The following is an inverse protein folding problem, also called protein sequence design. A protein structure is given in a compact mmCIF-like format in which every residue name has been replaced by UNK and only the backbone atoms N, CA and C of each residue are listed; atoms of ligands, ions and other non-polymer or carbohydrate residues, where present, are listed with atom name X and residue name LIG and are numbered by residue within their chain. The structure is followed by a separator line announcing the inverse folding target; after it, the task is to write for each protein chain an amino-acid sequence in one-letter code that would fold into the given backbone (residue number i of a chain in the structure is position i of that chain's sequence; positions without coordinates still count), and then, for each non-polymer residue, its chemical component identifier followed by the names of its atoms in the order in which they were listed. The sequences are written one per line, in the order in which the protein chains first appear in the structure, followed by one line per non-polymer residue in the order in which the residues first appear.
data_IF_075423297151
#
_entry.id   IF_075423297151
#
_cell.length_a   1.000
_cell.length_b   1.000
_cell.length_c   1.000
_cell.angle_alpha   90.00
_cell.angle_beta   90.00
_cell.angle_gamma   90.00
#
_symmetry.space_group_name_H-M   'P 1'
#
loop_
_entity.id
_entity.type
_entity.pdbx_description
1 polymer ?
2 non-polymer ?
3 non-polymer ?
4 water ?
#
# COMPACT_ATOMS: atom_id res chain seq x y z
N UNK A 2 -19.27 13.50 -19.98
CA UNK A 2 -18.39 14.04 -21.04
C UNK A 2 -17.14 14.69 -20.44
N UNK A 3 -16.21 15.17 -21.25
CA UNK A 3 -15.00 15.78 -20.78
C UNK A 3 -15.19 17.30 -20.62
N UNK A 4 -14.71 17.85 -19.53
CA UNK A 4 -14.61 19.30 -19.37
C UNK A 4 -13.20 19.69 -19.76
N UNK A 5 -13.07 20.66 -20.67
CA UNK A 5 -11.74 21.14 -21.04
C UNK A 5 -11.20 21.98 -19.93
N UNK A 6 -9.94 21.78 -19.58
CA UNK A 6 -9.28 22.54 -18.55
C UNK A 6 -8.12 23.29 -19.19
N UNK A 7 -7.84 24.55 -18.81
CA UNK A 7 -6.75 25.29 -19.43
C UNK A 7 -5.40 24.70 -19.08
N UNK A 8 -4.39 24.99 -19.91
CA UNK A 8 -3.05 24.54 -19.66
C UNK A 8 -2.62 23.63 -20.80
N UNK A 9 -1.39 23.15 -20.70
CA UNK A 9 -0.86 22.23 -21.69
C UNK A 9 -0.01 21.22 -20.98
N UNK A 10 -0.33 19.92 -21.18
CA UNK A 10 0.42 18.83 -20.54
C UNK A 10 0.65 17.67 -21.52
N UNK A 11 1.71 16.91 -21.30
CA UNK A 11 2.07 15.71 -22.03
C UNK A 11 1.68 14.39 -21.35
N UNK A 12 1.73 14.38 -20.01
CA UNK A 12 1.32 13.23 -19.22
C UNK A 12 0.66 13.72 -17.95
N UNK A 13 -0.13 12.86 -17.34
CA UNK A 13 -0.98 13.25 -16.23
C UNK A 13 -1.24 12.01 -15.37
N UNK A 14 -1.36 12.24 -14.05
CA UNK A 14 -1.72 11.20 -13.14
C UNK A 14 -2.63 11.79 -12.06
N UNK A 15 -3.69 11.05 -11.73
CA UNK A 15 -4.65 11.51 -10.76
C UNK A 15 -4.80 10.37 -9.74
N UNK A 16 -4.54 10.69 -8.51
CA UNK A 16 -4.78 9.74 -7.41
C UNK A 16 -6.12 9.99 -6.72
N UNK A 17 -6.52 11.24 -6.63
CA UNK A 17 -7.80 11.64 -6.07
C UNK A 17 -8.10 13.02 -6.59
N UNK A 18 -9.29 13.49 -6.30
CA UNK A 18 -9.70 14.82 -6.74
C UNK A 18 -8.71 15.91 -6.26
N UNK A 19 -8.05 15.68 -5.12
CA UNK A 19 -7.10 16.64 -4.55
C UNK A 19 -5.63 16.37 -4.79
N UNK A 20 -5.30 15.36 -5.56
CA UNK A 20 -3.92 15.05 -5.88
C UNK A 20 -3.68 14.60 -7.33
N UNK A 21 -3.51 15.61 -8.18
CA UNK A 21 -3.49 15.45 -9.63
C UNK A 21 -2.27 16.24 -10.05
N UNK A 22 -1.39 15.59 -10.78
CA UNK A 22 -0.15 16.18 -11.27
C UNK A 22 0.06 15.86 -12.71
N UNK A 23 0.82 16.70 -13.39
CA UNK A 23 1.18 16.39 -14.78
C UNK A 23 2.53 16.98 -15.12
N UNK A 24 3.04 16.59 -16.28
CA UNK A 24 4.26 17.23 -16.86
C UNK A 24 3.93 17.74 -18.26
N UNK A 25 4.55 18.85 -18.66
CA UNK A 25 4.38 19.33 -20.03
C UNK A 25 5.54 18.85 -20.93
N UNK A 26 5.50 19.26 -22.19
CA UNK A 26 6.44 18.82 -23.20
C UNK A 26 7.83 19.32 -22.88
N UNK A 27 7.95 20.40 -22.14
CA UNK A 27 9.25 20.91 -21.74
C UNK A 27 9.76 20.27 -20.47
N UNK A 28 9.02 19.29 -19.95
CA UNK A 28 9.33 18.60 -18.73
C UNK A 28 9.10 19.44 -17.45
N UNK A 29 8.36 20.55 -17.55
CA UNK A 29 7.92 21.26 -16.36
C UNK A 29 6.86 20.43 -15.62
N UNK A 30 6.82 20.59 -14.30
CA UNK A 30 5.93 19.78 -13.45
C UNK A 30 4.84 20.68 -12.93
N UNK A 31 3.60 20.22 -12.96
CA UNK A 31 2.47 20.97 -12.42
C UNK A 31 1.55 20.14 -11.50
N UNK A 32 0.98 20.81 -10.49
CA UNK A 32 -0.01 20.21 -9.65
C UNK A 32 -1.30 20.97 -9.79
N UNK A 33 -2.39 20.23 -9.92
CA UNK A 33 -3.72 20.82 -9.96
C UNK A 33 -4.06 21.52 -8.64
N UNK A 34 -4.66 22.70 -8.75
CA UNK A 34 -4.94 23.54 -7.57
C UNK A 34 -6.27 23.31 -6.93
N UNK A 35 -7.20 22.71 -7.66
CA UNK A 35 -8.61 22.59 -7.25
C UNK A 35 -9.44 23.74 -7.75
N UNK A 36 -8.85 24.71 -8.41
CA UNK A 36 -9.63 25.84 -8.99
C UNK A 36 -9.47 25.84 -10.52
N UNK A 37 -10.54 25.48 -11.23
CA UNK A 37 -10.42 25.42 -12.69
C UNK A 37 -10.16 26.80 -13.34
N UNK A 38 -10.41 27.89 -12.60
CA UNK A 38 -10.05 29.22 -13.11
C UNK A 38 -8.53 29.38 -13.21
N UNK A 39 -7.78 28.80 -12.29
CA UNK A 39 -6.31 28.77 -12.38
C UNK A 39 -5.83 27.40 -11.96
N UNK A 40 -5.93 26.49 -12.91
CA UNK A 40 -5.83 25.09 -12.50
C UNK A 40 -4.46 24.54 -12.12
N UNK A 41 -3.36 25.19 -12.47
CA UNK A 41 -2.02 24.58 -12.33
C UNK A 41 -1.07 25.50 -11.62
N UNK A 42 -0.24 24.91 -10.75
CA UNK A 42 0.89 25.62 -10.15
C UNK A 42 2.12 24.79 -10.54
N UNK A 43 3.14 25.47 -11.07
CA UNK A 43 4.37 24.77 -11.39
C UNK A 43 5.13 24.41 -10.13
N UNK A 44 5.52 23.17 -10.03
CA UNK A 44 6.37 22.68 -8.94
C UNK A 44 7.77 22.56 -9.49
N UNK A 45 8.79 23.09 -8.77
CA UNK A 45 10.14 23.08 -9.32
C UNK A 45 10.63 21.69 -9.62
N UNK A 46 11.36 21.54 -10.72
CA UNK A 46 12.03 20.30 -11.08
C UNK A 46 11.74 19.98 -12.52
N UNK A 47 12.14 18.81 -12.99
CA UNK A 47 11.96 18.40 -14.41
C UNK A 47 11.66 16.90 -14.40
N UNK A 48 10.52 16.56 -15.02
CA UNK A 48 10.09 15.17 -15.09
C UNK A 48 9.46 14.89 -16.44
N UNK A 49 9.54 13.63 -16.85
CA UNK A 49 8.90 13.13 -18.07
C UNK A 49 7.72 12.20 -17.79
N UNK A 50 7.57 11.72 -16.56
CA UNK A 50 6.36 10.97 -16.19
C UNK A 50 6.15 11.12 -14.71
N UNK A 51 4.90 11.02 -14.27
CA UNK A 51 4.59 11.25 -12.86
C UNK A 51 3.46 10.33 -12.46
N UNK A 52 3.45 9.98 -11.17
CA UNK A 52 2.45 9.13 -10.62
C UNK A 52 2.05 9.74 -9.28
N UNK A 53 0.78 10.05 -9.12
CA UNK A 53 0.28 10.71 -7.93
C UNK A 53 -0.80 9.84 -7.32
N UNK A 54 -0.72 9.63 -6.01
CA UNK A 54 -1.60 8.74 -5.29
C UNK A 54 -2.62 9.51 -4.43
N UNK A 55 -3.73 8.84 -4.10
CA UNK A 55 -4.78 9.39 -3.20
C UNK A 55 -4.21 9.81 -1.84
N UNK A 56 -3.22 9.07 -1.34
CA UNK A 56 -2.64 9.35 -0.02
C UNK A 56 -1.58 10.45 -0.02
N UNK A 57 -1.37 11.10 -1.18
CA UNK A 57 -0.42 12.21 -1.28
C UNK A 57 0.95 11.83 -1.82
N UNK A 58 1.25 10.54 -1.90
CA UNK A 58 2.55 10.07 -2.45
C UNK A 58 2.65 10.55 -3.94
N UNK A 59 3.79 11.09 -4.32
CA UNK A 59 4.06 11.48 -5.70
C UNK A 59 5.42 11.03 -6.07
N UNK A 60 5.51 10.28 -7.17
CA UNK A 60 6.74 9.87 -7.73
C UNK A 60 6.87 10.40 -9.16
N UNK A 61 8.10 10.60 -9.61
CA UNK A 61 8.35 11.00 -10.99
C UNK A 61 9.61 10.38 -11.56
N UNK A 62 9.76 10.44 -12.89
CA UNK A 62 11.01 10.12 -13.55
C UNK A 62 11.31 11.22 -14.52
N UNK A 63 12.60 11.48 -14.80
CA UNK A 63 13.01 12.49 -15.76
C UNK A 63 13.51 11.87 -17.07
N UNK A 64 13.93 12.73 -17.99
CA UNK A 64 14.38 12.30 -19.32
C UNK A 64 15.55 11.31 -19.26
N UNK A 65 16.44 11.49 -18.30
CA UNK A 65 17.57 10.65 -18.13
C UNK A 65 17.27 9.32 -17.46
N UNK A 66 16.07 9.14 -16.93
CA UNK A 66 15.70 7.92 -16.23
C UNK A 66 15.82 8.05 -14.69
N UNK A 67 16.23 9.22 -14.22
CA UNK A 67 16.37 9.46 -12.78
C UNK A 67 15.00 9.41 -12.12
N UNK A 68 14.94 8.87 -10.91
CA UNK A 68 13.67 8.62 -10.22
C UNK A 68 13.61 9.49 -8.97
N UNK A 69 12.43 10.03 -8.72
CA UNK A 69 12.25 10.99 -7.65
C UNK A 69 10.97 10.74 -6.92
N UNK A 70 10.98 11.02 -5.62
CA UNK A 70 9.78 11.04 -4.81
C UNK A 70 9.66 12.42 -4.20
N UNK A 71 8.47 12.97 -4.20
CA UNK A 71 8.21 14.25 -3.59
C UNK A 71 8.22 14.09 -2.05
N UNK A 72 8.84 15.04 -1.36
CA UNK A 72 9.04 14.90 0.11
C UNK A 72 8.17 15.92 0.86
N UNK A 73 7.32 16.65 0.15
CA UNK A 73 6.37 17.59 0.77
C UNK A 73 7.02 18.56 1.76
N UNK A 74 8.17 19.06 1.34
CA UNK A 74 8.87 20.12 2.03
C UNK A 74 9.68 20.96 1.02
N UNK A 75 10.40 21.93 1.55
CA UNK A 75 11.15 22.88 0.73
C UNK A 75 12.30 22.31 -0.13
N UNK A 76 12.70 21.05 0.13
CA UNK A 76 13.65 20.32 -0.72
C UNK A 76 13.02 19.82 -2.00
N UNK A 77 11.73 19.70 -1.90
CA UNK A 77 10.85 19.26 -2.97
C UNK A 77 10.97 17.78 -3.31
N UNK A 78 12.03 17.37 -3.99
CA UNK A 78 12.18 16.00 -4.46
C UNK A 78 13.43 15.33 -3.87
N UNK A 79 13.34 14.04 -3.66
CA UNK A 79 14.50 13.26 -3.33
C UNK A 79 14.76 12.23 -4.42
N UNK A 80 16.00 12.08 -4.86
CA UNK A 80 16.26 11.09 -5.91
C UNK A 80 16.42 9.73 -5.32
N UNK A 81 15.80 8.76 -5.92
CA UNK A 81 15.83 7.36 -5.45
C UNK A 81 16.66 6.59 -6.47
N UNK A 82 17.61 5.82 -5.98
CA UNK A 82 18.52 5.13 -6.92
C UNK A 82 17.75 4.20 -7.87
N UNK A 83 18.30 4.08 -9.07
CA UNK A 83 17.76 3.27 -10.15
C UNK A 83 17.40 4.09 -11.37
N UNK A 84 16.82 3.41 -12.38
CA UNK A 84 16.46 4.06 -13.65
C UNK A 84 15.11 3.57 -14.10
N UNK A 85 14.18 4.50 -14.33
CA UNK A 85 12.87 4.16 -14.87
C UNK A 85 12.45 5.05 -16.02
N UNK A 86 11.54 4.56 -16.84
CA UNK A 86 10.94 5.31 -17.96
C UNK A 86 9.45 5.76 -17.68
N UNK A 87 8.71 4.94 -16.95
CA UNK A 87 7.33 5.21 -16.59
C UNK A 87 7.12 4.77 -15.15
N UNK A 88 6.23 5.47 -14.46
CA UNK A 88 6.00 5.25 -13.03
C UNK A 88 4.57 5.56 -12.66
N UNK A 89 4.07 4.83 -11.66
CA UNK A 89 2.73 4.99 -11.14
C UNK A 89 2.77 4.71 -9.65
N UNK A 90 2.14 5.58 -8.88
CA UNK A 90 2.06 5.38 -7.49
C UNK A 90 0.57 5.21 -7.11
N UNK A 91 0.19 4.05 -6.65
CA UNK A 91 -1.20 3.89 -6.14
C UNK A 91 -1.35 4.33 -4.69
N UNK A 92 -0.24 4.27 -3.96
CA UNK A 92 -0.14 4.64 -2.56
C UNK A 92 1.32 4.61 -2.18
N UNK A 93 1.60 5.06 -0.95
CA UNK A 93 2.92 4.96 -0.41
C UNK A 93 3.46 3.56 -0.56
N UNK A 94 2.62 2.54 -0.38
CA UNK A 94 3.02 1.14 -0.38
C UNK A 94 2.82 0.37 -1.67
N UNK A 95 2.48 1.07 -2.76
CA UNK A 95 2.21 0.40 -4.03
C UNK A 95 2.68 1.27 -5.15
N UNK A 96 3.98 1.23 -5.39
CA UNK A 96 4.62 2.05 -6.40
C UNK A 96 5.37 1.10 -7.38
N UNK A 97 5.12 1.32 -8.65
CA UNK A 97 5.64 0.50 -9.68
C UNK A 97 6.23 1.35 -10.80
N UNK A 98 7.17 0.76 -11.53
CA UNK A 98 7.73 1.41 -12.71
C UNK A 98 8.12 0.45 -13.79
N UNK A 99 8.45 1.00 -14.96
CA UNK A 99 8.92 0.25 -16.08
C UNK A 99 10.19 0.96 -16.53
N UNK A 100 11.27 0.24 -16.76
CA UNK A 100 12.52 0.90 -17.19
C UNK A 100 12.58 0.94 -18.69
N UNK A 101 13.67 1.48 -19.24
CA UNK A 101 13.72 1.71 -20.66
C UNK A 101 13.75 0.38 -21.45
N UNK A 102 14.21 -0.69 -20.83
CA UNK A 102 14.18 -2.05 -21.44
C UNK A 102 12.86 -2.79 -21.30
N UNK A 103 11.87 -2.14 -20.67
CA UNK A 103 10.57 -2.79 -20.44
C UNK A 103 10.47 -3.65 -19.19
N UNK A 104 11.57 -3.77 -18.45
CA UNK A 104 11.56 -4.51 -17.20
C UNK A 104 10.69 -3.77 -16.16
N UNK A 105 10.04 -4.54 -15.32
CA UNK A 105 9.00 -4.08 -14.42
C UNK A 105 9.55 -4.14 -13.01
N UNK A 106 9.38 -3.07 -12.25
CA UNK A 106 9.90 -2.99 -10.91
C UNK A 106 8.84 -2.49 -9.95
N UNK A 107 9.00 -2.97 -8.74
CA UNK A 107 8.17 -2.57 -7.65
C UNK A 107 9.00 -2.04 -6.50
N UNK A 108 8.56 -0.89 -5.99
CA UNK A 108 9.26 -0.23 -4.91
C UNK A 108 9.16 -1.09 -3.69
N UNK A 109 10.27 -1.31 -3.01
CA UNK A 109 10.30 -2.18 -1.84
C UNK A 109 9.99 -1.48 -0.51
N UNK A 110 9.96 -0.17 -0.47
CA UNK A 110 9.86 0.57 0.76
C UNK A 110 11.18 0.80 1.44
N UNK A 111 12.29 0.40 0.83
CA UNK A 111 13.59 0.65 1.36
C UNK A 111 14.40 1.46 0.35
N UNK A 112 14.56 2.75 0.61
CA UNK A 112 15.34 3.65 -0.23
C UNK A 112 16.80 3.18 -0.46
N UNK A 113 17.40 2.48 0.45
CA UNK A 113 18.71 1.88 0.24
C UNK A 113 18.73 0.64 -0.70
N UNK A 114 17.56 0.05 -0.95
CA UNK A 114 17.41 -1.15 -1.78
C UNK A 114 16.03 -1.10 -2.44
N UNK A 115 15.81 -0.09 -3.31
CA UNK A 115 14.45 0.33 -3.56
C UNK A 115 13.61 -0.49 -4.52
N UNK A 116 14.21 -1.36 -5.32
CA UNK A 116 13.45 -2.03 -6.38
C UNK A 116 13.65 -3.53 -6.39
N UNK A 117 12.55 -4.25 -6.61
CA UNK A 117 12.58 -5.68 -6.95
C UNK A 117 11.96 -5.82 -8.32
N UNK A 118 12.59 -6.62 -9.16
CA UNK A 118 12.06 -6.85 -10.52
C UNK A 118 10.95 -7.87 -10.44
N UNK A 119 9.83 -7.56 -11.06
CA UNK A 119 8.69 -8.45 -11.19
C UNK A 119 8.73 -9.00 -12.64
N UNK A 120 8.63 -10.32 -12.82
CA UNK A 120 8.71 -10.92 -14.13
C UNK A 120 7.71 -10.28 -15.15
N UNK A 121 8.17 -10.10 -16.39
CA UNK A 121 7.33 -9.63 -17.49
C UNK A 121 7.97 -8.48 -18.21
N UNK A 122 7.30 -7.97 -19.24
CA UNK A 122 7.79 -6.85 -20.03
C UNK A 122 6.57 -5.91 -20.28
N UNK A 123 6.72 -4.61 -19.98
CA UNK A 123 5.67 -3.65 -20.19
C UNK A 123 6.19 -2.39 -20.82
N UNK A 124 5.29 -1.55 -21.30
CA UNK A 124 5.63 -0.18 -21.69
C UNK A 124 4.94 0.88 -20.83
N UNK A 125 3.80 0.58 -20.22
CA UNK A 125 3.15 1.55 -19.28
C UNK A 125 2.47 0.70 -18.22
N UNK A 126 2.29 1.32 -17.10
CA UNK A 126 1.78 0.64 -15.93
C UNK A 126 0.90 1.60 -15.10
N UNK A 127 -0.08 1.02 -14.41
CA UNK A 127 -0.92 1.86 -13.53
C UNK A 127 -1.20 1.08 -12.25
N UNK A 128 -0.87 1.66 -11.13
CA UNK A 128 -1.03 0.98 -9.86
C UNK A 128 -2.10 1.73 -8.98
N UNK A 129 -2.81 0.97 -8.13
CA UNK A 129 -3.89 1.49 -7.29
C UNK A 129 -3.63 1.50 -5.78
N UNK A 130 -4.48 2.22 -5.04
CA UNK A 130 -4.36 2.28 -3.61
C UNK A 130 -4.67 0.92 -2.94
N UNK A 131 -5.45 0.07 -3.59
CA UNK A 131 -5.90 -1.18 -3.01
C UNK A 131 -5.02 -2.38 -3.44
N UNK A 132 -3.91 -2.08 -4.11
CA UNK A 132 -2.99 -3.07 -4.64
C UNK A 132 -3.17 -3.38 -6.11
N UNK A 133 -4.25 -2.87 -6.72
CA UNK A 133 -4.52 -3.13 -8.13
C UNK A 133 -3.35 -2.62 -8.98
N UNK A 134 -2.97 -3.45 -9.96
CA UNK A 134 -1.96 -3.12 -10.93
C UNK A 134 -2.34 -3.68 -12.30
N UNK A 135 -2.38 -2.79 -13.28
CA UNK A 135 -2.53 -3.11 -14.69
C UNK A 135 -1.36 -2.55 -15.50
N UNK A 136 -1.05 -3.23 -16.61
CA UNK A 136 0.01 -2.78 -17.49
C UNK A 136 -0.36 -3.06 -18.93
N UNK A 137 0.37 -2.44 -19.84
CA UNK A 137 0.29 -2.77 -21.24
C UNK A 137 1.71 -2.94 -21.74
N UNK A 138 1.93 -3.80 -22.71
CA UNK A 138 3.21 -3.96 -23.38
C UNK A 138 3.28 -3.17 -24.68
N UNK A 139 4.47 -3.16 -25.28
CA UNK A 139 4.71 -2.34 -26.48
C UNK A 139 3.77 -2.67 -27.63
N UNK A 140 3.30 -3.91 -27.79
CA UNK A 140 2.34 -4.22 -28.83
C UNK A 140 0.91 -3.91 -28.48
N UNK A 141 0.69 -3.45 -27.26
CA UNK A 141 -0.61 -3.08 -26.83
C UNK A 141 -1.34 -4.11 -26.00
N UNK A 142 -0.72 -5.25 -25.72
CA UNK A 142 -1.40 -6.29 -24.95
C UNK A 142 -1.53 -5.80 -23.52
N UNK A 143 -2.63 -6.20 -22.89
CA UNK A 143 -3.08 -5.65 -21.63
C UNK A 143 -3.01 -6.75 -20.59
N UNK A 144 -2.46 -6.44 -19.44
CA UNK A 144 -2.30 -7.40 -18.38
C UNK A 144 -2.71 -6.83 -17.02
N UNK A 145 -3.22 -7.73 -16.17
CA UNK A 145 -3.57 -7.36 -14.80
C UNK A 145 -2.72 -8.25 -13.89
N UNK A 146 -2.15 -7.66 -12.84
CA UNK A 146 -1.23 -8.35 -11.97
C UNK A 146 -1.94 -9.39 -11.10
N UNK A 147 -1.36 -10.59 -11.07
CA UNK A 147 -1.87 -11.66 -10.22
C UNK A 147 -0.77 -12.29 -9.34
N UNK A 148 0.46 -11.69 -9.37
CA UNK A 148 1.63 -12.35 -8.75
C UNK A 148 1.61 -12.33 -7.22
N UNK A 149 0.76 -11.49 -6.65
CA UNK A 149 0.51 -11.45 -5.19
C UNK A 149 -0.76 -12.22 -4.79
N UNK A 150 -1.34 -12.95 -5.72
CA UNK A 150 -2.54 -13.78 -5.53
C UNK A 150 -2.28 -15.25 -5.93
N UNK A 151 -1.05 -15.70 -5.79
CA UNK A 151 -0.68 -17.07 -6.06
C UNK A 151 -0.36 -17.48 -7.49
N UNK A 152 -0.43 -16.56 -8.47
CA UNK A 152 -0.25 -16.97 -9.85
C UNK A 152 1.26 -16.96 -10.22
N UNK A 153 1.86 -18.14 -10.52
CA UNK A 153 3.28 -18.23 -10.84
C UNK A 153 3.65 -17.55 -12.15
N UNK A 154 2.65 -17.26 -12.98
CA UNK A 154 2.84 -16.48 -14.22
C UNK A 154 2.67 -14.97 -14.08
N UNK A 155 2.29 -14.50 -12.89
CA UNK A 155 2.31 -13.07 -12.53
C UNK A 155 1.29 -12.15 -13.16
N UNK A 156 0.83 -12.42 -14.38
CA UNK A 156 -0.08 -11.53 -15.10
C UNK A 156 -1.14 -12.33 -15.81
N UNK A 157 -2.37 -11.82 -15.83
CA UNK A 157 -3.42 -12.37 -16.67
C UNK A 157 -3.65 -11.39 -17.82
N UNK A 158 -3.70 -11.92 -19.04
CA UNK A 158 -3.93 -11.11 -20.24
C UNK A 158 -5.43 -10.83 -20.34
N UNK A 159 -5.78 -9.58 -20.58
CA UNK A 159 -7.14 -9.16 -20.74
C UNK A 159 -7.32 -8.72 -22.18
N UNK A 160 -8.37 -9.24 -22.88
CA UNK A 160 -8.48 -8.90 -24.31
C UNK A 160 -8.58 -7.40 -24.58
N UNK A 161 -8.10 -6.99 -25.75
CA UNK A 161 -8.02 -5.59 -26.16
C UNK A 161 -6.59 -5.12 -26.43
N UNK A 162 -6.46 -3.85 -26.84
CA UNK A 162 -5.16 -3.23 -27.08
C UNK A 162 -5.19 -1.79 -26.52
N UNK A 163 -4.21 -1.46 -25.69
CA UNK A 163 -4.06 -0.11 -25.15
C UNK A 163 -2.56 0.23 -25.12
N UNK A 164 -2.29 1.53 -25.15
CA UNK A 164 -0.99 2.09 -25.10
C UNK A 164 -0.66 2.86 -23.83
N UNK A 165 -1.68 3.26 -23.06
CA UNK A 165 -1.55 3.89 -21.77
C UNK A 165 -2.69 3.33 -20.90
N UNK A 166 -2.41 3.16 -19.62
CA UNK A 166 -3.38 2.60 -18.67
C UNK A 166 -3.20 3.22 -17.26
N UNK A 167 -4.30 3.31 -16.54
CA UNK A 167 -4.32 3.87 -15.23
C UNK A 167 -5.37 3.13 -14.44
N UNK A 168 -5.08 2.89 -13.17
CA UNK A 168 -5.94 2.06 -12.31
C UNK A 168 -5.76 2.43 -10.81
N UNK A 169 -6.35 3.54 -10.41
CA UNK A 169 -6.26 4.06 -9.05
C UNK A 169 -6.93 3.20 -7.96
N UNK A 170 -7.81 2.32 -8.43
CA UNK A 170 -8.53 1.36 -7.60
C UNK A 170 -9.11 0.31 -8.55
N UNK A 171 -9.40 -0.84 -8.00
CA UNK A 171 -9.89 -1.95 -8.79
C UNK A 171 -11.05 -1.56 -9.70
N UNK A 172 -11.91 -0.66 -9.23
CA UNK A 172 -13.14 -0.32 -9.92
C UNK A 172 -13.03 0.92 -10.80
N UNK A 173 -11.82 1.45 -11.00
CA UNK A 173 -11.65 2.66 -11.85
C UNK A 173 -10.44 2.49 -12.74
N UNK A 174 -10.61 1.77 -13.82
CA UNK A 174 -9.54 1.46 -14.71
C UNK A 174 -9.86 2.08 -16.07
N UNK A 175 -8.91 2.84 -16.61
CA UNK A 175 -9.09 3.52 -17.90
C UNK A 175 -7.82 3.38 -18.70
N UNK A 176 -7.94 3.48 -20.02
CA UNK A 176 -6.76 3.45 -20.87
C UNK A 176 -7.08 4.12 -22.17
N UNK A 177 -6.05 4.28 -22.98
CA UNK A 177 -6.20 4.79 -24.34
C UNK A 177 -5.44 3.82 -25.25
N UNK A 178 -5.88 3.73 -26.50
CA UNK A 178 -5.12 2.92 -27.46
C UNK A 178 -4.18 3.81 -28.27
N UNK A 179 -3.42 3.23 -29.19
CA UNK A 179 -2.41 3.96 -29.93
C UNK A 179 -3.01 4.98 -30.89
N UNK A 180 -4.30 4.84 -31.19
CA UNK A 180 -5.00 5.81 -32.03
C UNK A 180 -5.72 6.87 -31.20
N UNK A 181 -5.47 6.90 -29.90
CA UNK A 181 -5.98 7.89 -28.98
C UNK A 181 -7.43 7.64 -28.54
N UNK A 182 -7.96 6.46 -28.81
CA UNK A 182 -9.31 6.12 -28.50
C UNK A 182 -9.35 5.80 -26.99
N UNK A 183 -10.40 6.24 -26.31
CA UNK A 183 -10.47 6.08 -24.86
C UNK A 183 -11.34 4.89 -24.50
N UNK A 184 -10.94 4.17 -23.47
CA UNK A 184 -11.68 3.03 -22.99
C UNK A 184 -11.75 3.01 -21.48
N UNK A 185 -12.83 2.46 -20.93
CA UNK A 185 -12.87 2.21 -19.49
C UNK A 185 -13.20 0.76 -19.28
N UNK A 186 -12.68 0.17 -18.20
CA UNK A 186 -12.97 -1.23 -17.87
C UNK A 186 -14.44 -1.44 -17.48
N UNK A 187 -15.04 -2.49 -18.00
CA UNK A 187 -16.39 -2.86 -17.62
C UNK A 187 -16.45 -3.70 -16.31
N UNK A 188 -15.35 -4.31 -15.93
CA UNK A 188 -15.30 -5.30 -14.87
C UNK A 188 -15.68 -6.70 -15.30
N UNK A 189 -15.97 -6.88 -16.57
CA UNK A 189 -16.17 -8.18 -17.12
C UNK A 189 -14.99 -8.57 -18.00
N UNK A 190 -14.14 -9.49 -17.52
CA UNK A 190 -12.92 -9.85 -18.28
C UNK A 190 -13.20 -10.43 -19.70
N UNK A 191 -14.39 -10.97 -19.90
CA UNK A 191 -14.83 -11.46 -21.22
C UNK A 191 -15.44 -10.42 -22.12
N UNK A 192 -15.75 -9.22 -21.59
CA UNK A 192 -16.27 -8.07 -22.41
C UNK A 192 -15.70 -6.82 -21.74
N UNK A 193 -14.35 -6.68 -21.84
CA UNK A 193 -13.69 -5.84 -20.85
C UNK A 193 -13.70 -4.36 -21.01
N UNK A 194 -14.03 -3.83 -22.18
CA UNK A 194 -13.85 -2.38 -22.43
C UNK A 194 -15.10 -1.71 -23.00
N UNK A 195 -15.38 -0.51 -22.50
CA UNK A 195 -16.34 0.40 -23.11
C UNK A 195 -15.64 1.61 -23.70
N UNK A 196 -15.88 1.86 -25.00
CA UNK A 196 -15.42 3.05 -25.67
C UNK A 196 -16.07 4.32 -25.11
N UNK A 197 -15.27 5.32 -24.88
CA UNK A 197 -15.71 6.62 -24.33
C UNK A 197 -15.40 7.67 -25.39
N UNK A 198 -16.38 8.49 -25.72
CA UNK A 198 -16.16 9.58 -26.68
C UNK A 198 -15.04 10.51 -26.23
N UNK A 199 -14.20 10.93 -27.17
CA UNK A 199 -13.07 11.75 -26.88
C UNK A 199 -11.80 11.26 -27.51
N UNK A 200 -10.70 11.95 -27.22
CA UNK A 200 -9.39 11.57 -27.76
C UNK A 200 -8.29 11.96 -26.79
N UNK A 201 -7.46 10.99 -26.40
CA UNK A 201 -6.42 11.24 -25.39
C UNK A 201 -5.20 10.39 -25.65
N UNK A 202 -4.03 10.87 -25.20
CA UNK A 202 -2.79 10.15 -25.26
C UNK A 202 -2.34 9.65 -23.87
N UNK A 203 -2.85 10.26 -22.81
CA UNK A 203 -2.51 9.74 -21.46
C UNK A 203 -3.73 9.98 -20.60
N UNK A 204 -3.84 9.18 -19.54
CA UNK A 204 -5.00 9.25 -18.68
C UNK A 204 -4.60 8.86 -17.25
N UNK A 205 -5.27 9.48 -16.29
CA UNK A 205 -5.03 9.24 -14.89
C UNK A 205 -6.41 8.96 -14.28
N UNK A 206 -6.53 7.81 -13.62
CA UNK A 206 -7.81 7.34 -13.03
C UNK A 206 -7.61 7.19 -11.53
N UNK A 207 -8.26 8.09 -10.80
CA UNK A 207 -8.12 8.16 -9.36
C UNK A 207 -8.89 7.16 -8.53
N UNK A 208 -8.40 6.94 -7.32
CA UNK A 208 -8.99 6.01 -6.34
C UNK A 208 -10.43 6.42 -5.97
N UNK A 209 -10.71 7.72 -5.93
CA UNK A 209 -12.07 8.23 -5.65
C UNK A 209 -12.95 8.41 -6.88
N UNK A 210 -12.49 7.99 -8.05
CA UNK A 210 -13.32 8.06 -9.25
C UNK A 210 -12.93 9.17 -10.21
N UNK A 211 -12.11 10.12 -9.78
CA UNK A 211 -11.75 11.24 -10.63
C UNK A 211 -10.97 10.68 -11.84
N UNK A 212 -11.18 11.25 -13.02
CA UNK A 212 -10.50 10.82 -14.25
C UNK A 212 -10.06 12.10 -14.96
N UNK A 213 -8.76 12.19 -15.21
CA UNK A 213 -8.16 13.24 -16.04
C UNK A 213 -7.42 12.67 -17.24
N UNK A 214 -7.32 13.45 -18.30
CA UNK A 214 -6.60 13.05 -19.46
C UNK A 214 -5.99 14.20 -20.19
N UNK A 215 -5.03 13.88 -21.07
CA UNK A 215 -4.44 14.88 -21.95
C UNK A 215 -4.45 14.35 -23.39
N UNK A 216 -4.68 15.23 -24.36
CA UNK A 216 -4.70 14.79 -25.75
C UNK A 216 -3.36 15.06 -26.46
N UNK A 217 -3.25 14.58 -27.70
CA UNK A 217 -2.08 14.78 -28.52
C UNK A 217 -1.55 16.23 -28.65
N UNK A 218 -2.44 17.20 -28.63
CA UNK A 218 -1.99 18.58 -28.77
C UNK A 218 -1.71 19.26 -27.44
N UNK A 219 -1.78 18.51 -26.34
CA UNK A 219 -1.42 19.03 -25.00
C UNK A 219 -2.68 19.51 -24.26
N UNK A 220 -3.84 19.40 -24.87
CA UNK A 220 -5.08 19.82 -24.25
C UNK A 220 -5.46 18.88 -23.09
N UNK A 221 -6.02 19.47 -22.05
CA UNK A 221 -6.31 18.80 -20.79
C UNK A 221 -7.81 18.74 -20.54
N UNK A 222 -8.25 17.60 -20.04
CA UNK A 222 -9.65 17.35 -19.73
C UNK A 222 -9.88 16.58 -18.42
N UNK A 223 -11.00 16.85 -17.75
CA UNK A 223 -11.48 16.09 -16.62
C UNK A 223 -12.83 15.50 -16.95
N UNK A 224 -13.02 14.26 -16.54
CA UNK A 224 -14.24 13.56 -16.83
C UNK A 224 -15.36 14.07 -15.93
N UNK A 225 -16.52 14.31 -16.50
CA UNK A 225 -17.68 14.82 -15.73
C UNK A 225 -18.81 13.79 -15.84
N UNK A 226 -19.31 13.31 -14.71
CA UNK A 226 -20.43 12.35 -14.77
C UNK A 226 -21.78 13.01 -14.71
N UNK A 227 -21.95 13.94 -13.77
CA UNK A 227 -23.24 14.58 -13.51
C UNK A 227 -23.61 15.57 -14.58
N UNK B 2 -12.31 2.64 29.00
CA UNK B 2 -11.69 1.45 29.57
C UNK B 2 -11.77 0.25 28.62
N UNK B 3 -11.89 -0.92 29.19
CA UNK B 3 -11.94 -2.14 28.41
C UNK B 3 -13.25 -2.89 28.65
N UNK B 4 -13.85 -3.43 27.59
CA UNK B 4 -14.92 -4.41 27.72
C UNK B 4 -14.36 -5.82 27.53
N UNK B 5 -14.67 -6.70 28.46
CA UNK B 5 -14.27 -8.09 28.37
C UNK B 5 -15.16 -8.81 27.39
N UNK B 6 -14.55 -9.46 26.41
CA UNK B 6 -15.26 -10.27 25.41
C UNK B 6 -14.95 -11.73 25.69
N UNK B 7 -15.98 -12.55 25.74
CA UNK B 7 -15.83 -13.95 26.10
C UNK B 7 -14.84 -14.68 25.18
N UNK B 8 -14.21 -15.71 25.72
CA UNK B 8 -13.27 -16.53 24.98
C UNK B 8 -11.88 -16.45 25.58
N UNK B 9 -10.91 -17.05 24.90
CA UNK B 9 -9.53 -16.90 25.32
C UNK B 9 -8.59 -17.00 24.13
N UNK B 10 -7.66 -16.08 24.11
CA UNK B 10 -6.73 -15.95 23.02
C UNK B 10 -5.34 -15.60 23.55
N UNK B 11 -4.33 -15.92 22.78
CA UNK B 11 -2.96 -15.65 23.16
C UNK B 11 -2.35 -14.52 22.34
N UNK B 12 -2.85 -14.33 21.12
CA UNK B 12 -2.40 -13.25 20.25
C UNK B 12 -3.60 -12.72 19.49
N UNK B 13 -3.55 -11.46 19.12
CA UNK B 13 -4.70 -10.80 18.52
C UNK B 13 -4.25 -9.69 17.57
N UNK B 14 -5.06 -9.44 16.55
CA UNK B 14 -4.78 -8.39 15.57
C UNK B 14 -6.12 -7.84 15.12
N UNK B 15 -6.18 -6.53 14.96
CA UNK B 15 -7.35 -5.85 14.46
C UNK B 15 -6.92 -4.88 13.35
N UNK B 16 -7.41 -5.09 12.14
CA UNK B 16 -7.15 -4.19 11.03
C UNK B 16 -8.22 -3.11 11.00
N UNK B 17 -9.38 -3.49 11.50
CA UNK B 17 -10.54 -2.62 11.52
C UNK B 17 -11.63 -3.25 12.40
N UNK B 18 -12.66 -2.48 12.71
CA UNK B 18 -13.76 -2.96 13.56
C UNK B 18 -14.28 -4.31 13.06
N UNK B 19 -14.23 -4.53 11.76
CA UNK B 19 -14.84 -5.71 11.18
C UNK B 19 -13.85 -6.81 10.74
N UNK B 20 -12.57 -6.63 11.05
CA UNK B 20 -11.59 -7.65 10.74
C UNK B 20 -10.65 -7.86 11.91
N UNK B 21 -11.07 -8.73 12.83
CA UNK B 21 -10.32 -9.02 14.06
C UNK B 21 -10.12 -10.53 14.16
N UNK B 22 -8.86 -10.93 14.29
CA UNK B 22 -8.50 -12.33 14.33
C UNK B 22 -7.59 -12.56 15.51
N UNK B 23 -7.58 -13.79 16.00
CA UNK B 23 -6.69 -14.18 17.06
C UNK B 23 -6.34 -15.66 17.00
N UNK B 24 -5.34 -16.04 17.79
CA UNK B 24 -5.01 -17.44 18.00
C UNK B 24 -5.01 -17.72 19.50
N UNK B 25 -5.40 -18.93 19.88
CA UNK B 25 -5.35 -19.30 21.28
C UNK B 25 -4.05 -20.03 21.60
N UNK B 26 -3.86 -20.39 22.86
CA UNK B 26 -2.62 -20.96 23.31
C UNK B 26 -2.34 -22.23 22.53
N UNK B 27 -3.40 -23.01 22.30
CA UNK B 27 -3.29 -24.27 21.56
C UNK B 27 -2.98 -24.07 20.07
N UNK B 28 -2.92 -22.83 19.61
CA UNK B 28 -2.70 -22.47 18.20
C UNK B 28 -3.99 -22.54 17.30
N UNK B 29 -5.16 -22.75 17.90
CA UNK B 29 -6.44 -22.61 17.16
C UNK B 29 -6.66 -21.17 16.71
N UNK B 30 -7.23 -21.01 15.53
CA UNK B 30 -7.41 -19.69 14.89
C UNK B 30 -8.86 -19.28 14.99
N UNK B 31 -9.09 -18.02 15.33
CA UNK B 31 -10.45 -17.52 15.48
C UNK B 31 -10.62 -16.14 14.82
N UNK B 32 -11.80 -15.92 14.25
CA UNK B 32 -12.13 -14.61 13.74
C UNK B 32 -13.36 -14.10 14.48
N UNK B 33 -13.37 -12.80 14.76
CA UNK B 33 -14.46 -12.16 15.47
C UNK B 33 -15.68 -12.15 14.54
N UNK B 34 -16.80 -12.59 15.07
CA UNK B 34 -18.06 -12.65 14.34
C UNK B 34 -18.79 -11.30 14.19
N UNK B 35 -18.49 -10.32 15.03
CA UNK B 35 -19.29 -9.09 15.06
C UNK B 35 -20.48 -9.21 16.01
N UNK B 36 -20.60 -10.34 16.70
CA UNK B 36 -21.64 -10.56 17.69
C UNK B 36 -20.98 -10.83 19.06
N UNK B 37 -20.98 -9.83 19.92
CA UNK B 37 -20.36 -9.98 21.25
C UNK B 37 -20.94 -11.15 22.06
N UNK B 38 -22.18 -11.53 21.76
CA UNK B 38 -22.80 -12.65 22.47
C UNK B 38 -22.27 -14.02 22.02
N UNK B 39 -21.89 -14.15 20.75
CA UNK B 39 -21.26 -15.36 20.16
C UNK B 39 -20.05 -14.90 19.36
N UNK B 40 -19.00 -14.46 20.05
CA UNK B 40 -17.99 -13.61 19.41
C UNK B 40 -16.98 -14.25 18.48
N UNK B 41 -16.82 -15.56 18.55
CA UNK B 41 -15.78 -16.22 17.75
C UNK B 41 -16.24 -17.37 16.89
N UNK B 42 -15.66 -17.43 15.69
CA UNK B 42 -15.76 -18.61 14.84
C UNK B 42 -14.36 -19.17 14.60
N UNK B 43 -14.19 -20.47 14.69
CA UNK B 43 -12.86 -21.03 14.44
C UNK B 43 -12.62 -21.19 12.95
N UNK B 44 -11.42 -20.81 12.52
CA UNK B 44 -11.02 -20.93 11.13
C UNK B 44 -10.04 -22.08 11.09
N UNK B 45 -10.22 -23.00 10.13
CA UNK B 45 -9.32 -24.16 10.04
C UNK B 45 -7.83 -23.78 9.97
N UNK B 46 -6.99 -24.53 10.68
CA UNK B 46 -5.53 -24.31 10.61
C UNK B 46 -4.89 -24.20 11.98
N UNK B 47 -3.58 -23.94 12.03
CA UNK B 47 -2.85 -23.75 13.29
C UNK B 47 -1.85 -22.64 13.08
N UNK B 48 -1.91 -21.62 13.93
CA UNK B 48 -1.01 -20.46 13.88
C UNK B 48 -0.60 -19.98 15.27
N UNK B 49 0.54 -19.31 15.36
CA UNK B 49 1.03 -18.76 16.59
C UNK B 49 1.03 -17.22 16.58
N UNK B 50 1.01 -16.63 15.39
CA UNK B 50 0.84 -15.18 15.24
C UNK B 50 -0.01 -14.90 14.02
N UNK B 51 -0.67 -13.77 14.05
CA UNK B 51 -1.59 -13.40 13.00
C UNK B 51 -1.63 -11.90 12.86
N UNK B 52 -1.81 -11.45 11.63
CA UNK B 52 -1.93 -10.03 11.30
C UNK B 52 -3.13 -9.81 10.39
N UNK B 53 -4.00 -8.91 10.79
CA UNK B 53 -5.23 -8.67 10.04
C UNK B 53 -5.31 -7.21 9.60
N UNK B 54 -5.60 -7.00 8.32
CA UNK B 54 -5.62 -5.65 7.79
C UNK B 54 -7.03 -5.09 7.57
N UNK B 55 -7.08 -3.78 7.52
CA UNK B 55 -8.29 -3.03 7.29
C UNK B 55 -9.01 -3.45 6.03
N UNK B 56 -8.26 -3.81 4.99
CA UNK B 56 -8.83 -4.24 3.72
C UNK B 56 -9.22 -5.72 3.65
N UNK B 57 -9.12 -6.42 4.76
CA UNK B 57 -9.45 -7.84 4.81
C UNK B 57 -8.26 -8.79 4.72
N UNK B 58 -7.11 -8.30 4.31
CA UNK B 58 -5.89 -9.10 4.25
C UNK B 58 -5.65 -9.80 5.60
N UNK B 59 -5.30 -11.07 5.55
CA UNK B 59 -4.90 -11.80 6.76
C UNK B 59 -3.71 -12.69 6.47
N UNK B 60 -2.67 -12.54 7.28
CA UNK B 60 -1.48 -13.36 7.23
C UNK B 60 -1.22 -13.93 8.61
N UNK B 61 -0.54 -15.07 8.63
CA UNK B 61 -0.19 -15.76 9.86
C UNK B 61 1.08 -16.57 9.73
N UNK B 62 1.66 -16.94 10.88
CA UNK B 62 2.79 -17.84 10.95
C UNK B 62 2.47 -18.93 11.93
N UNK B 63 2.97 -20.13 11.68
CA UNK B 63 2.73 -21.24 12.58
C UNK B 63 3.93 -21.41 13.51
N UNK B 64 3.83 -22.32 14.46
CA UNK B 64 4.87 -22.48 15.48
C UNK B 64 6.23 -22.73 14.82
N UNK B 65 6.22 -23.51 13.74
CA UNK B 65 7.43 -23.90 13.03
C UNK B 65 8.04 -22.77 12.23
N UNK B 66 7.27 -21.69 12.04
CA UNK B 66 7.71 -20.59 11.22
C UNK B 66 7.15 -20.57 9.81
N UNK B 67 6.32 -21.56 9.46
CA UNK B 67 5.67 -21.54 8.15
C UNK B 67 4.77 -20.30 8.03
N UNK B 68 4.77 -19.67 6.86
CA UNK B 68 4.01 -18.43 6.63
C UNK B 68 2.78 -18.70 5.75
N UNK B 69 1.64 -18.10 6.09
CA UNK B 69 0.40 -18.34 5.38
C UNK B 69 -0.35 -17.04 5.15
N UNK B 70 -1.01 -16.95 4.02
CA UNK B 70 -1.91 -15.84 3.71
C UNK B 70 -3.30 -16.43 3.52
N UNK B 71 -4.29 -15.75 4.06
CA UNK B 71 -5.63 -16.25 4.00
C UNK B 71 -6.24 -16.01 2.61
N UNK B 72 -6.95 -16.96 2.05
CA UNK B 72 -7.38 -16.75 0.64
C UNK B 72 -8.84 -16.36 0.34
N UNK B 73 -9.63 -16.20 1.39
CA UNK B 73 -11.03 -15.80 1.26
C UNK B 73 -11.81 -16.60 0.22
N UNK B 74 -11.59 -17.92 0.18
CA UNK B 74 -12.40 -18.88 -0.56
C UNK B 74 -12.24 -20.24 0.16
N UNK B 77 -8.08 -22.84 2.63
CA UNK B 77 -8.26 -21.63 3.48
C UNK B 77 -6.99 -20.80 3.50
N UNK B 78 -5.85 -21.45 3.63
CA UNK B 78 -4.58 -20.76 3.72
C UNK B 78 -3.69 -21.15 2.55
N UNK B 79 -2.97 -20.21 1.96
CA UNK B 79 -1.89 -20.55 1.04
C UNK B 79 -0.52 -20.33 1.71
N UNK B 80 0.37 -21.31 1.61
CA UNK B 80 1.70 -21.14 2.20
C UNK B 80 2.54 -20.30 1.29
N UNK B 81 3.18 -19.32 1.89
CA UNK B 81 4.12 -18.47 1.23
C UNK B 81 5.51 -18.85 1.73
N UNK B 82 6.45 -18.96 0.81
CA UNK B 82 7.81 -19.37 1.10
C UNK B 82 8.55 -18.45 2.12
N UNK B 83 9.33 -19.07 2.98
CA UNK B 83 10.09 -18.37 4.01
C UNK B 83 9.82 -18.86 5.43
N UNK B 84 10.36 -18.13 6.41
CA UNK B 84 10.12 -18.46 7.81
C UNK B 84 10.07 -17.18 8.63
N UNK B 85 9.03 -17.06 9.42
CA UNK B 85 8.83 -15.93 10.28
C UNK B 85 8.23 -16.34 11.63
N UNK B 86 8.58 -15.58 12.63
CA UNK B 86 8.15 -15.77 14.01
C UNK B 86 7.00 -14.83 14.39
N UNK B 87 6.92 -13.66 13.76
CA UNK B 87 5.82 -12.71 13.97
C UNK B 87 5.49 -12.05 12.66
N UNK B 88 4.25 -11.60 12.56
CA UNK B 88 3.78 -11.02 11.30
C UNK B 88 2.71 -9.95 11.55
N UNK B 89 2.68 -8.95 10.68
CA UNK B 89 1.68 -7.88 10.75
C UNK B 89 1.33 -7.50 9.33
N UNK B 90 0.05 -7.26 9.12
CA UNK B 90 -0.48 -6.80 7.85
C UNK B 90 -1.44 -5.63 8.09
N UNK B 91 -1.10 -4.48 7.57
CA UNK B 91 -1.93 -3.30 7.64
C UNK B 91 -2.86 -3.27 6.44
N UNK B 92 -2.38 -3.85 5.36
CA UNK B 92 -3.10 -3.91 4.11
C UNK B 92 -2.41 -4.90 3.18
N UNK B 93 -3.05 -5.21 2.07
CA UNK B 93 -2.51 -6.10 1.05
C UNK B 93 -1.07 -5.77 0.68
N UNK B 94 -0.74 -4.50 0.70
CA UNK B 94 0.54 -4.06 0.17
C UNK B 94 1.53 -3.62 1.26
N UNK B 95 1.18 -3.82 2.52
CA UNK B 95 2.10 -3.48 3.61
C UNK B 95 2.11 -4.61 4.63
N UNK B 96 2.98 -5.58 4.37
CA UNK B 96 3.11 -6.79 5.18
C UNK B 96 4.55 -6.97 5.61
N UNK B 97 4.76 -7.05 6.92
CA UNK B 97 6.08 -7.20 7.49
C UNK B 97 6.09 -8.31 8.52
N UNK B 98 7.27 -8.86 8.73
CA UNK B 98 7.47 -9.84 9.78
C UNK B 98 8.91 -9.84 10.27
N UNK B 99 9.15 -10.60 11.33
CA UNK B 99 10.51 -10.87 11.80
C UNK B 99 10.67 -12.37 11.94
N UNK B 100 11.89 -12.86 11.72
CA UNK B 100 12.14 -14.27 11.88
C UNK B 100 12.70 -14.56 13.27
N UNK B 101 13.00 -15.81 13.56
CA UNK B 101 13.33 -16.20 14.92
C UNK B 101 14.60 -15.49 15.36
N UNK B 102 15.57 -15.38 14.44
CA UNK B 102 16.82 -14.71 14.75
C UNK B 102 16.72 -13.19 14.80
N UNK B 103 15.54 -12.65 14.53
CA UNK B 103 15.31 -11.20 14.64
C UNK B 103 15.52 -10.36 13.38
N UNK B 104 15.83 -11.00 12.26
CA UNK B 104 15.90 -10.27 10.98
C UNK B 104 14.51 -9.88 10.53
N UNK B 105 14.45 -8.75 9.84
CA UNK B 105 13.21 -8.07 9.49
C UNK B 105 12.98 -8.18 8.01
N UNK B 106 11.75 -8.49 7.63
CA UNK B 106 11.40 -8.72 6.25
C UNK B 106 10.12 -7.97 5.89
N UNK B 107 10.05 -7.52 4.64
CA UNK B 107 8.83 -6.94 4.13
C UNK B 107 8.41 -7.73 2.90
N UNK B 108 7.11 -7.93 2.74
CA UNK B 108 6.55 -8.66 1.62
C UNK B 108 6.77 -7.81 0.37
N UNK B 109 7.29 -8.45 -0.66
CA UNK B 109 7.57 -7.82 -1.94
C UNK B 109 6.35 -7.65 -2.86
N UNK B 110 5.26 -8.37 -2.59
CA UNK B 110 4.13 -8.39 -3.52
C UNK B 110 4.34 -9.41 -4.64
N UNK B 111 5.42 -10.18 -4.54
CA UNK B 111 5.68 -11.25 -5.49
C UNK B 111 5.80 -12.60 -4.75
N UNK B 112 4.76 -13.40 -4.84
CA UNK B 112 4.72 -14.70 -4.17
C UNK B 112 5.87 -15.63 -4.53
N UNK B 113 6.42 -15.47 -5.72
CA UNK B 113 7.55 -16.30 -6.15
C UNK B 113 8.90 -15.85 -5.58
N UNK B 114 8.93 -14.64 -4.99
CA UNK B 114 10.17 -13.98 -4.48
C UNK B 114 9.64 -13.08 -3.36
N UNK B 115 9.08 -13.68 -2.30
CA UNK B 115 8.15 -12.95 -1.43
C UNK B 115 8.72 -11.99 -0.40
N UNK B 116 10.00 -12.11 -0.09
CA UNK B 116 10.57 -11.30 0.99
C UNK B 116 11.83 -10.52 0.63
N UNK B 117 11.89 -9.30 1.15
CA UNK B 117 13.09 -8.50 1.11
C UNK B 117 13.49 -8.18 2.57
N UNK B 118 14.75 -8.35 2.89
CA UNK B 118 15.18 -8.06 4.24
C UNK B 118 15.44 -6.59 4.42
N UNK B 119 14.95 -6.08 5.52
CA UNK B 119 15.10 -4.70 5.87
C UNK B 119 16.15 -4.64 6.98
N UNK B 120 17.15 -3.73 6.84
CA UNK B 120 18.21 -3.68 7.87
C UNK B 120 17.68 -3.49 9.30
N UNK B 121 18.30 -4.15 10.27
CA UNK B 121 17.90 -4.00 11.68
C UNK B 121 17.60 -5.30 12.42
N UNK B 122 17.16 -5.21 13.66
CA UNK B 122 16.81 -6.39 14.45
C UNK B 122 15.58 -6.05 15.30
N UNK B 123 14.54 -6.86 15.17
CA UNK B 123 13.29 -6.67 15.93
C UNK B 123 12.70 -8.01 16.40
N UNK B 124 11.87 -8.00 17.45
CA UNK B 124 11.12 -9.20 17.80
C UNK B 124 9.59 -9.06 17.62
N UNK B 125 9.08 -7.83 17.53
CA UNK B 125 7.68 -7.62 17.13
C UNK B 125 7.59 -6.42 16.21
N UNK B 126 6.54 -6.40 15.41
CA UNK B 126 6.38 -5.39 14.37
C UNK B 126 4.91 -5.15 14.16
N UNK B 127 4.55 -3.90 13.89
CA UNK B 127 3.18 -3.52 13.53
C UNK B 127 3.17 -2.70 12.25
N UNK B 128 2.39 -3.12 11.28
CA UNK B 128 2.39 -2.47 9.96
C UNK B 128 1.00 -1.93 9.69
N UNK B 129 0.91 -0.66 9.29
CA UNK B 129 -0.38 -0.02 9.13
C UNK B 129 -0.85 0.03 7.69
N UNK B 130 -2.12 0.35 7.51
CA UNK B 130 -2.70 0.51 6.19
C UNK B 130 -2.13 1.69 5.43
N UNK B 131 -1.66 2.70 6.16
CA UNK B 131 -1.12 3.91 5.55
C UNK B 131 0.39 3.86 5.32
N UNK B 132 1.00 2.72 5.62
CA UNK B 132 2.43 2.54 5.44
C UNK B 132 3.25 2.65 6.72
N UNK B 133 2.64 3.16 7.78
CA UNK B 133 3.30 3.25 9.09
C UNK B 133 3.82 1.87 9.50
N UNK B 134 5.09 1.81 9.91
CA UNK B 134 5.64 0.59 10.49
C UNK B 134 6.40 0.93 11.78
N UNK B 135 6.03 0.25 12.86
CA UNK B 135 6.71 0.34 14.14
C UNK B 135 7.17 -1.05 14.57
N UNK B 136 8.22 -1.09 15.38
CA UNK B 136 8.79 -2.33 15.87
C UNK B 136 9.45 -2.17 17.23
N UNK B 137 9.66 -3.30 17.90
CA UNK B 137 10.41 -3.34 19.14
C UNK B 137 11.47 -4.41 19.02
N UNK B 138 12.62 -4.19 19.66
CA UNK B 138 13.68 -5.18 19.62
C UNK B 138 13.64 -6.01 20.90
N UNK B 139 14.43 -7.08 20.93
CA UNK B 139 14.44 -8.01 22.06
C UNK B 139 14.53 -7.28 23.41
N UNK B 140 15.42 -6.30 23.46
CA UNK B 140 15.72 -5.48 24.62
C UNK B 140 14.58 -4.53 25.04
N UNK B 141 13.60 -4.38 24.16
CA UNK B 141 12.48 -3.50 24.43
C UNK B 141 12.58 -2.12 23.81
N UNK B 142 13.64 -1.86 23.06
CA UNK B 142 13.74 -0.60 22.37
C UNK B 142 12.70 -0.48 21.27
N UNK B 143 12.19 0.73 21.08
CA UNK B 143 11.10 1.03 20.14
C UNK B 143 11.60 1.83 18.93
N UNK B 144 11.15 1.45 17.73
CA UNK B 144 11.58 2.06 16.51
C UNK B 144 10.39 2.30 15.60
N UNK B 145 10.47 3.38 14.83
CA UNK B 145 9.51 3.65 13.78
C UNK B 145 10.24 3.71 12.47
N UNK B 146 9.61 3.23 11.42
CA UNK B 146 10.32 3.07 10.18
C UNK B 146 10.41 4.39 9.43
N UNK B 147 11.57 4.67 8.88
CA UNK B 147 11.77 5.86 8.08
C UNK B 147 12.60 5.50 6.84
N UNK B 148 12.84 4.21 6.63
CA UNK B 148 13.61 3.72 5.50
C UNK B 148 12.98 3.99 4.15
N UNK B 149 11.69 4.37 4.17
CA UNK B 149 11.04 4.78 2.93
C UNK B 149 10.84 6.29 2.85
N UNK B 150 11.57 7.00 3.71
CA UNK B 150 11.61 8.46 3.64
C UNK B 150 12.97 9.05 3.93
N UNK B 151 13.95 8.51 3.23
CA UNK B 151 15.24 9.13 3.15
C UNK B 151 16.23 8.93 4.24
N UNK B 152 15.90 8.10 5.23
CA UNK B 152 16.81 7.84 6.30
C UNK B 152 17.68 6.59 5.98
N UNK B 153 18.95 6.78 5.61
CA UNK B 153 19.79 5.61 5.34
C UNK B 153 19.99 4.78 6.60
N UNK B 155 17.21 3.89 8.37
CA UNK B 155 15.95 3.13 8.22
C UNK B 155 15.02 3.27 9.41
N UNK B 156 15.54 3.14 10.60
CA UNK B 156 14.70 3.19 11.79
C UNK B 156 15.06 4.39 12.67
N UNK B 157 14.07 5.06 13.24
CA UNK B 157 14.38 6.01 14.31
C UNK B 157 13.91 5.47 15.67
N UNK B 158 14.75 5.59 16.67
CA UNK B 158 14.38 5.11 18.00
C UNK B 158 13.53 6.14 18.69
N UNK B 159 12.41 5.68 19.25
CA UNK B 159 11.52 6.49 20.06
C UNK B 159 11.71 6.07 21.51
N UNK B 160 11.89 7.03 22.42
CA UNK B 160 12.16 6.59 23.77
C UNK B 160 11.05 5.73 24.37
N UNK B 161 11.42 4.95 25.38
CA UNK B 161 10.50 4.05 26.06
C UNK B 161 10.93 2.59 25.93
N UNK B 162 10.11 1.70 26.47
CA UNK B 162 10.37 0.27 26.36
C UNK B 162 9.06 -0.46 26.20
N UNK B 163 9.00 -1.30 25.18
CA UNK B 163 7.81 -2.08 24.89
C UNK B 163 8.20 -3.50 24.46
N UNK B 164 7.30 -4.45 24.69
CA UNK B 164 7.55 -5.83 24.28
C UNK B 164 6.66 -6.27 23.13
N UNK B 165 5.52 -5.61 22.96
CA UNK B 165 4.63 -5.86 21.82
C UNK B 165 4.14 -4.52 21.28
N UNK B 166 3.91 -4.46 19.98
CA UNK B 166 3.51 -3.21 19.35
C UNK B 166 2.58 -3.47 18.17
N UNK B 167 1.65 -2.53 17.96
CA UNK B 167 0.70 -2.64 16.86
C UNK B 167 0.48 -1.24 16.35
N UNK B 168 0.39 -1.11 15.04
CA UNK B 168 0.08 0.16 14.40
C UNK B 168 -1.00 -0.04 13.32
N UNK B 169 -2.13 0.60 13.47
CA UNK B 169 -3.18 0.55 12.46
C UNK B 169 -3.01 1.68 11.47
N UNK B 170 -2.44 2.77 11.96
CA UNK B 170 -2.40 4.03 11.25
C UNK B 170 -1.33 4.87 11.96
N UNK B 171 -0.83 5.88 11.27
CA UNK B 171 0.10 6.84 11.84
C UNK B 171 -0.39 7.33 13.20
N UNK B 172 -1.70 7.42 13.37
CA UNK B 172 -2.25 8.06 14.56
C UNK B 172 -2.87 7.08 15.57
N UNK B 173 -2.69 5.79 15.32
CA UNK B 173 -3.21 4.79 16.24
C UNK B 173 -2.17 3.69 16.46
N UNK B 174 -1.32 3.94 17.43
CA UNK B 174 -0.18 3.08 17.77
C UNK B 174 -0.21 2.73 19.24
N UNK B 175 -0.23 1.44 19.53
CA UNK B 175 -0.30 0.97 20.89
C UNK B 175 0.73 -0.11 21.12
N UNK B 176 1.12 -0.27 22.38
CA UNK B 176 2.01 -1.32 22.76
C UNK B 176 1.82 -1.73 24.22
N UNK B 177 2.45 -2.84 24.58
CA UNK B 177 2.55 -3.24 25.98
C UNK B 177 4.01 -3.43 26.33
N UNK B 178 4.37 -3.18 27.59
CA UNK B 178 5.72 -3.46 28.05
C UNK B 178 5.75 -4.85 28.70
N UNK B 179 6.92 -5.31 29.11
CA UNK B 179 7.00 -6.71 29.53
C UNK B 179 6.27 -6.89 30.86
N UNK B 180 6.16 -5.82 31.64
CA UNK B 180 5.37 -5.83 32.87
C UNK B 180 3.87 -5.96 32.57
N UNK B 181 3.49 -5.85 31.29
CA UNK B 181 2.08 -5.87 30.86
C UNK B 181 1.36 -4.50 30.95
N UNK B 182 2.09 -3.42 31.24
CA UNK B 182 1.54 -2.05 31.16
C UNK B 182 1.21 -1.69 29.70
N UNK B 183 0.10 -1.00 29.52
CA UNK B 183 -0.43 -0.63 28.19
C UNK B 183 -0.14 0.81 27.92
N UNK B 184 0.30 1.08 26.70
CA UNK B 184 0.63 2.43 26.30
C UNK B 184 0.10 2.73 24.89
N UNK B 185 -0.27 3.98 24.68
CA UNK B 185 -0.59 4.40 23.33
C UNK B 185 0.27 5.60 22.97
N UNK B 186 0.63 5.66 21.70
CA UNK B 186 1.47 6.71 21.20
C UNK B 186 0.70 8.02 21.23
N UNK B 187 1.34 9.05 21.76
CA UNK B 187 0.76 10.39 21.86
C UNK B 187 0.82 11.25 20.59
N UNK B 188 1.69 10.90 19.63
CA UNK B 188 1.91 11.77 18.46
C UNK B 188 3.00 12.81 18.70
N UNK B 189 3.61 12.78 19.88
CA UNK B 189 4.70 13.66 20.22
C UNK B 189 5.96 12.83 20.52
N UNK B 190 6.90 12.83 19.60
CA UNK B 190 8.14 12.05 19.75
C UNK B 190 8.95 12.41 21.00
N UNK B 191 8.83 13.63 21.49
CA UNK B 191 9.53 14.05 22.71
C UNK B 191 8.85 13.60 24.00
N UNK B 192 7.60 13.16 23.91
CA UNK B 192 6.81 12.66 25.04
C UNK B 192 5.89 11.60 24.45
N UNK B 193 6.49 10.49 24.01
CA UNK B 193 5.78 9.63 23.10
C UNK B 193 4.67 8.72 23.63
N UNK B 194 4.64 8.45 24.93
CA UNK B 194 3.70 7.45 25.43
C UNK B 194 2.79 7.95 26.53
N UNK B 195 1.55 7.49 26.45
CA UNK B 195 0.57 7.69 27.48
C UNK B 195 0.15 6.31 28.01
N UNK B 196 0.18 6.15 29.32
CA UNK B 196 -0.19 4.89 29.93
C UNK B 196 -1.70 4.74 29.94
N UNK B 197 -2.19 3.63 29.42
CA UNK B 197 -3.59 3.34 29.41
C UNK B 197 -3.88 2.28 30.48
N UNK B 198 -4.86 2.52 31.33
CA UNK B 198 -5.22 1.60 32.42
C UNK B 198 -5.50 0.16 32.00
N UNK B 199 -4.96 -0.79 32.75
CA UNK B 199 -5.14 -2.24 32.49
C UNK B 199 -3.85 -3.05 32.38
N UNK B 200 -3.93 -4.32 32.05
CA UNK B 200 -2.74 -5.18 31.84
C UNK B 200 -3.01 -6.06 30.62
N UNK B 201 -2.08 -6.08 29.68
CA UNK B 201 -2.19 -6.90 28.45
C UNK B 201 -0.84 -7.45 28.00
N UNK B 202 -0.88 -8.57 27.29
CA UNK B 202 0.28 -9.24 26.75
C UNK B 202 0.36 -9.10 25.22
N UNK B 203 -0.77 -8.93 24.53
CA UNK B 203 -0.76 -8.59 23.11
C UNK B 203 -1.87 -7.61 22.81
N UNK B 204 -1.68 -6.87 21.74
CA UNK B 204 -2.58 -5.79 21.39
C UNK B 204 -2.62 -5.66 19.89
N UNK B 205 -3.80 -5.31 19.37
CA UNK B 205 -3.99 -5.05 17.96
C UNK B 205 -4.75 -3.75 17.79
N UNK B 206 -4.17 -2.84 17.00
CA UNK B 206 -4.75 -1.53 16.80
C UNK B 206 -5.09 -1.29 15.34
N UNK B 207 -6.32 -0.86 15.10
CA UNK B 207 -6.78 -0.67 13.76
C UNK B 207 -6.63 0.73 13.22
N UNK B 208 -6.75 0.79 11.92
CA UNK B 208 -6.75 2.03 11.20
C UNK B 208 -7.91 2.93 11.59
N UNK B 209 -9.07 2.34 11.84
CA UNK B 209 -10.27 3.07 12.22
C UNK B 209 -10.39 3.39 13.72
N UNK B 210 -9.33 3.12 14.49
CA UNK B 210 -9.33 3.37 15.91
C UNK B 210 -9.63 2.14 16.80
N UNK B 211 -10.14 1.08 16.20
CA UNK B 211 -10.43 -0.16 16.91
C UNK B 211 -9.17 -0.65 17.66
N UNK B 212 -9.35 -1.08 18.89
CA UNK B 212 -8.25 -1.66 19.65
C UNK B 212 -8.70 -2.87 20.43
N UNK B 213 -8.02 -3.97 20.21
CA UNK B 213 -8.28 -5.20 20.93
C UNK B 213 -6.99 -5.66 21.60
N UNK B 214 -7.15 -6.41 22.69
CA UNK B 214 -6.03 -6.91 23.47
C UNK B 214 -6.35 -8.20 24.20
N UNK B 215 -5.28 -8.90 24.60
CA UNK B 215 -5.40 -10.11 25.41
C UNK B 215 -4.46 -9.99 26.59
N UNK B 216 -4.84 -10.55 27.73
CA UNK B 216 -4.00 -10.48 28.91
C UNK B 216 -3.23 -11.81 29.05
N UNK B 217 -2.31 -11.86 29.99
CA UNK B 217 -1.45 -13.02 30.15
C UNK B 217 -2.27 -14.32 30.25
N UNK B 218 -3.37 -14.25 30.98
CA UNK B 218 -4.20 -15.40 31.23
C UNK B 218 -5.12 -15.79 30.10
N UNK B 219 -5.14 -14.96 29.05
CA UNK B 219 -5.96 -15.25 27.88
C UNK B 219 -7.27 -14.50 27.79
N UNK B 220 -7.55 -13.66 28.78
CA UNK B 220 -8.74 -12.80 28.74
C UNK B 220 -8.68 -11.85 27.55
N UNK B 221 -9.80 -11.67 26.86
CA UNK B 221 -9.86 -10.81 25.65
C UNK B 221 -10.63 -9.52 25.95
N UNK B 222 -10.10 -8.38 25.47
CA UNK B 222 -10.70 -7.09 25.76
C UNK B 222 -10.73 -6.24 24.50
N UNK B 223 -11.79 -5.44 24.40
CA UNK B 223 -11.90 -4.44 23.35
C UNK B 223 -11.98 -3.09 24.01
N UNK B 224 -11.25 -2.14 23.44
CA UNK B 224 -11.16 -0.85 24.05
C UNK B 224 -12.42 -0.07 23.78
N UNK B 225 -12.97 0.50 24.83
CA UNK B 225 -14.18 1.27 24.68
C UNK B 225 -13.87 2.70 24.99
N UNK B 226 -13.68 3.36 23.87
CA UNK B 226 -13.35 4.74 23.79
C UNK B 226 -14.24 5.65 24.59
#
# INVERSE_FOLDING_TARGET
MPWKGISGSLSRISAGSVTNVWGVNAANNIYRYTGDDAKPWVQIPGALTDIGAAADGTVWGVNAAGNIYRYVWDSNHWTQIKGALKRISAGSRTNVWGVNAGGAIYRYTGDDANPWVQIPGVLSDIGAGADGTVWGVNAAGEIYRYTGDQGDPNHWVKIPGALSAISAGIKTNVWGVNSANNIYTSTGDDKNPWLGIGGSLVDIGAGTDGVVWGVNAGGGIYRWIRD
MPWKGISGSLSRISAGSVTNVWGVNAANNIYRYTGDDAKPWVQIPGALTDIGAAADGTVWGVNAAGNIYRYVWDSNHWTQIKGALKRISAGSRTNVWGVNAGGAIYRYTGDDANPWVQIPGVLSDIGAGADGTVWGVNAAGEIYRYTGDQGDPNHWVKIPGALSAISAGIKTNVWGVNSANNIYTSTGDDKNPWLGIGGSLVDIGAGTDGVVWGVNAGGGIYRWIRD
#
